data_IF_192097943290
#
_entry.id   IF_192097943290
#
_cell.length_a   1.000
_cell.length_b   1.000
_cell.length_c   1.000
_cell.angle_alpha   90.00
_cell.angle_beta   90.00
_cell.angle_gamma   90.00
#
_symmetry.space_group_name_H-M   'P 1'
#
loop_
_entity.id
_entity.type
_entity.pdbx_description
1 polymer ?
#
# COMPACT_ATOMS: atom_id res chain seq x y z
N UNK A 1 -13.14 -10.33 4.69
CA UNK A 1 -12.35 -9.93 4.00
C UNK A 1 -11.49 -8.39 4.63
N UNK A 2 -10.42 -9.68 4.91
CA UNK A 2 -9.45 -8.58 5.51
C UNK A 2 -8.91 -7.45 3.94
N UNK A 3 -8.74 -6.32 4.91
CA UNK A 3 -8.33 -5.32 3.46
C UNK A 3 -7.06 -5.88 3.13
N UNK A 4 -6.83 -5.32 1.84
CA UNK A 4 -5.51 -5.44 0.88
C UNK A 4 -5.05 -4.29 1.42
N UNK A 5 -4.02 -4.52 2.49
CA UNK A 5 -2.89 -3.53 3.09
C UNK A 5 -2.28 -3.64 2.19
N UNK A 6 -2.17 -2.41 1.47
CA UNK A 6 -0.56 -1.67 1.00
C UNK A 6 -0.38 -1.91 1.78
N UNK A 7 1.09 -2.63 2.55
CA UNK A 7 1.96 -2.73 3.12
C UNK A 7 2.85 -1.30 3.15
N UNK A 8 2.96 -0.77 4.16
CA UNK A 8 4.10 0.08 4.05
C UNK A 8 5.75 -0.06 3.28
N UNK A 9 5.74 0.63 2.63
CA UNK A 9 7.27 -0.21 2.26
C UNK A 9 8.18 0.66 3.22
N UNK A 10 8.64 -1.04 4.01
CA UNK A 10 9.82 -0.42 4.90
C UNK A 10 10.57 -0.70 4.00
N UNK A 11 11.65 0.20 4.21
CA UNK A 11 12.81 0.76 3.32
C UNK A 11 13.97 -0.33 4.11
N UNK A 12 14.53 -0.84 3.52
CA UNK A 12 15.97 -1.73 4.16
C UNK A 12 16.98 -1.70 2.90
N UNK A 13 17.97 -1.26 3.36
CA UNK A 13 19.38 -1.07 2.43
C UNK A 13 20.17 -2.56 2.16
N UNK A 14 20.46 -2.49 1.74
CA UNK A 14 21.89 -3.57 1.20
C UNK A 14 23.31 -2.59 0.38
N UNK A 15 23.89 -2.75 0.75
CA UNK A 15 25.61 -2.19 0.61
C UNK A 15 26.17 -3.46 -0.62
N UNK A 16 26.75 -2.77 -1.75
CA UNK A 16 27.83 -3.38 -2.55
C UNK A 16 28.59 -2.21 -2.77
N UNK A 17 30.28 -2.56 -2.52
CA UNK A 17 31.32 -2.43 -2.77
C UNK A 17 31.88 -1.54 -4.40
N UNK A 18 31.58 -0.08 -4.38
CA UNK A 18 32.10 0.33 -5.44
C UNK A 18 33.15 0.48 -6.11
N UNK A 19 33.06 0.28 -7.41
CA UNK A 19 34.40 0.61 -8.32
C UNK A 19 34.18 1.83 -8.58
N UNK A 20 35.18 3.27 -8.64
CA UNK A 20 35.08 4.02 -9.09
C UNK A 20 35.17 4.57 -10.43
N UNK A 21 34.30 5.50 -10.89
CA UNK A 21 34.49 6.33 -11.92
C UNK A 21 34.11 7.66 -11.74
N UNK A 22 35.28 8.56 -12.69
CA UNK A 22 35.76 9.83 -12.83
C UNK A 22 34.33 10.47 -13.51
N UNK A 23 33.16 11.22 -12.91
CA UNK A 23 32.31 12.08 -13.98
C UNK A 23 32.78 13.29 -14.04
N UNK A 24 33.10 13.23 -15.47
CA UNK A 24 32.98 14.74 -15.87
C UNK A 24 32.04 14.88 -17.26
N UNK A 25 30.92 15.75 -16.81
CA UNK A 25 29.76 16.35 -17.43
C UNK A 25 29.12 16.97 -16.67
N UNK A 26 28.75 18.17 -16.97
CA UNK A 26 28.22 19.37 -16.38
C UNK A 26 26.83 18.86 -16.55
N UNK A 27 25.92 18.81 -15.79
CA UNK A 27 24.56 19.35 -15.31
C UNK A 27 24.75 19.79 -13.98
N UNK A 28 24.70 21.15 -13.15
CA UNK A 28 24.36 21.18 -11.72
C UNK A 28 23.24 20.55 -11.36
N UNK A 29 23.49 19.46 -10.81
CA UNK A 29 22.66 18.98 -10.09
C UNK A 29 22.44 19.07 -9.06
N UNK A 30 20.98 19.98 -8.66
CA UNK A 30 20.33 20.41 -7.97
C UNK A 30 20.29 19.28 -6.74
N UNK A 31 21.11 19.55 -5.14
CA UNK A 31 20.69 18.63 -4.41
C UNK A 31 19.11 18.72 -3.97
N UNK A 32 18.18 17.38 -3.98
CA UNK A 32 16.98 17.40 -3.47
C UNK A 32 17.26 17.98 -1.76
N UNK A 33 16.66 19.04 -1.19
CA UNK A 33 16.17 19.11 0.00
C UNK A 33 15.65 18.00 0.82
N UNK A 34 16.16 17.80 2.29
CA UNK A 34 15.88 16.65 3.14
C UNK A 34 13.62 16.83 3.37
N UNK A 35 13.18 18.20 3.31
CA UNK A 35 12.26 18.69 3.57
C UNK A 35 11.56 17.99 1.93
N UNK A 36 11.92 18.12 1.21
CA UNK A 36 11.33 17.87 0.10
C UNK A 36 11.41 16.52 -0.35
N UNK A 37 11.81 15.25 0.31
CA UNK A 37 11.91 13.90 0.25
C UNK A 37 10.58 13.09 0.21
N UNK A 38 9.89 13.46 1.44
CA UNK A 38 8.39 12.75 1.22
C UNK A 38 7.02 13.29 -0.19
N UNK A 39 7.21 14.47 -0.69
CA UNK A 39 6.80 14.95 -1.38
C UNK A 39 7.28 14.35 -2.79
N UNK A 40 8.52 14.38 -3.06
CA UNK A 40 9.11 13.80 -4.39
C UNK A 40 9.49 12.40 -4.32
N UNK A 41 9.37 11.58 -3.45
CA UNK A 41 9.09 9.51 -3.45
C UNK A 41 7.61 9.83 -3.46
N UNK A 42 6.48 9.99 -2.88
CA UNK A 42 5.21 10.16 -3.05
C UNK A 42 4.85 10.09 -4.49
N UNK A 43 5.62 11.01 -5.12
CA UNK A 43 5.33 11.44 -6.78
C UNK A 43 5.95 10.01 -7.59
N UNK A 44 7.21 9.71 -7.07
CA UNK A 44 8.07 9.02 -7.90
C UNK A 44 6.88 7.04 -7.54
N UNK A 45 6.73 7.11 -6.51
CA UNK A 45 5.91 5.88 -6.04
C UNK A 45 4.18 5.54 -6.83
N UNK A 46 3.85 6.89 -6.91
CA UNK A 46 2.48 6.77 -7.34
C UNK A 46 2.59 6.84 -9.04
N UNK A 47 3.34 7.19 -9.28
CA UNK A 47 4.58 7.07 -10.80
C UNK A 47 4.29 5.69 -11.22
N UNK A 48 4.66 5.15 -10.05
CA UNK A 48 5.38 2.94 -10.30
C UNK A 48 3.90 2.91 -10.39
N UNK A 49 3.07 2.94 -9.42
CA UNK A 49 1.77 2.47 -8.87
C UNK A 49 1.08 2.39 -10.62
N UNK A 50 1.09 3.72 -11.03
CA UNK A 50 0.13 4.16 -12.72
C UNK A 50 0.37 3.49 -14.00
N UNK A 51 2.00 2.76 -13.89
CA UNK A 51 3.01 1.81 -14.82
C UNK A 51 2.42 0.66 -14.38
N UNK A 52 2.25 0.08 -13.14
CA UNK A 52 2.28 -1.36 -12.87
C UNK A 52 0.49 -1.16 -13.19
N UNK A 53 -0.63 -0.58 -12.64
CA UNK A 53 -1.50 -0.72 -12.47
C UNK A 53 -2.63 -0.32 -13.88
N UNK A 54 -1.87 0.90 -14.18
CA UNK A 54 -2.53 1.65 -15.19
C UNK A 54 -4.08 2.14 -14.80
N UNK A 55 -5.02 2.18 -16.05
CA UNK A 55 -6.10 2.69 -15.27
C UNK A 55 -6.83 2.17 -13.90
N UNK A 56 -6.66 0.81 -13.69
CA UNK A 56 -6.79 -0.06 -12.60
C UNK A 56 -6.40 0.66 -11.65
N UNK A 57 -5.35 1.17 -11.76
CA UNK A 57 -5.33 2.30 -9.89
C UNK A 57 -6.18 2.74 -9.45
N UNK A 58 -6.62 3.58 -10.37
CA UNK A 58 -8.23 4.20 -10.31
C UNK A 58 -9.43 3.76 -9.92
N UNK A 59 -9.16 2.25 -10.11
CA UNK A 59 -10.74 1.49 -9.36
C UNK A 59 -10.49 0.82 -7.88
N UNK A 60 -8.24 0.92 -7.88
CA UNK A 60 -8.57 0.63 -6.13
C UNK A 60 -8.71 1.55 -5.40
N UNK A 61 -8.12 2.48 -6.27
CA UNK A 61 -8.34 4.16 -5.30
C UNK A 61 -8.94 5.09 -5.96
N UNK A 62 -10.68 5.10 -6.13
CA UNK A 62 -11.22 5.78 -6.64
C UNK A 62 -11.27 6.98 -5.85
N UNK A 63 -10.85 8.21 -6.45
CA UNK A 63 -11.40 9.41 -6.11
C UNK A 63 -9.91 10.15 -5.11
N UNK A 64 -9.00 8.72 -4.93
CA UNK A 64 -7.82 9.24 -3.94
C UNK A 64 -6.67 10.01 -4.99
N UNK A 65 -6.31 11.38 -4.44
CA UNK A 65 -5.28 11.97 -4.94
C UNK A 65 -4.03 10.99 -4.02
N UNK A 66 -3.11 10.34 -4.87
CA UNK A 66 -2.32 9.40 -4.57
C UNK A 66 -1.06 10.31 -4.25
N UNK A 67 -0.53 11.13 -4.84
CA UNK A 67 0.82 12.34 -4.90
C UNK A 67 0.33 12.92 -3.07
N UNK A 68 -0.73 13.39 -2.82
CA UNK A 68 -1.01 13.96 -1.35
C UNK A 68 -1.22 13.20 -0.80
N UNK A 69 -1.99 12.14 -0.35
CA UNK A 69 -1.99 11.31 0.50
C UNK A 69 -0.90 10.28 0.95
N UNK A 70 -0.26 9.85 -0.15
CA UNK A 70 1.14 9.51 0.12
C UNK A 70 2.40 10.24 0.70
N UNK A 71 2.11 11.53 0.54
CA UNK A 71 3.29 12.54 0.50
C UNK A 71 2.99 12.62 2.66
N UNK A 72 1.93 12.76 2.71
CA UNK A 72 0.96 12.87 3.93
C UNK A 72 1.82 11.59 4.80
N UNK A 73 1.14 10.29 4.66
CA UNK A 73 2.17 9.14 5.21
C UNK A 73 3.39 8.97 4.78
N UNK A 74 4.45 9.42 4.29
CA UNK A 74 5.51 9.03 4.56
C UNK A 74 6.14 10.77 5.07
N UNK A 75 5.63 12.02 5.63
CA UNK A 75 6.33 12.76 6.26
C UNK A 75 5.50 12.42 7.59
N UNK A 76 4.47 11.42 7.89
CA UNK A 76 4.90 10.97 8.98
C UNK A 76 5.58 9.55 9.71
N UNK A 77 5.84 9.04 8.47
CA UNK A 77 6.46 7.81 8.29
C UNK A 77 7.61 8.09 8.96
N UNK A 78 8.74 9.08 8.25
CA UNK A 78 9.54 9.92 8.83
C UNK A 78 9.86 10.80 9.61
N UNK A 79 8.47 10.93 10.47
CA UNK A 79 8.83 11.63 11.57
C UNK A 79 9.69 11.41 12.30
N UNK A 80 10.69 12.96 12.64
CA UNK A 80 12.06 12.32 13.06
C UNK A 80 13.41 12.22 12.56
N UNK A 81 12.81 12.18 10.86
CA UNK A 81 14.25 11.82 9.81
C UNK A 81 15.54 13.39 10.24
N UNK A 82 14.66 14.24 10.44
CA UNK A 82 15.62 15.27 10.33
C UNK A 82 16.67 15.75 11.45
N UNK A 83 16.24 14.97 12.49
CA UNK A 83 16.71 14.58 13.63
C UNK A 83 17.97 13.71 14.06
N UNK A 84 17.29 12.72 13.19
CA UNK A 84 18.21 11.60 13.11
C UNK A 84 19.82 11.82 11.77
N UNK A 85 19.62 12.54 11.12
CA UNK A 85 20.62 13.49 9.83
C UNK A 85 21.15 14.08 10.88
N UNK A 86 20.90 15.31 11.41
CA UNK A 86 21.58 15.85 12.41
C UNK A 86 22.23 15.05 13.42
N UNK A 87 21.86 14.03 13.92
CA UNK A 87 22.86 13.43 14.37
C UNK A 87 23.63 12.52 14.13
N UNK A 88 23.93 12.53 12.82
CA UNK A 88 24.66 11.79 11.76
C UNK A 88 24.37 10.61 11.95
N UNK A 89 23.23 9.82 12.53
CA UNK A 89 22.97 8.20 12.39
C UNK A 89 22.28 8.20 10.72
N UNK A 90 22.07 9.04 10.33
CA UNK A 90 21.80 8.86 9.18
C UNK A 90 22.74 10.05 7.83
N UNK A 91 23.60 9.57 6.85
CA UNK A 91 24.03 10.60 6.20
C UNK A 91 23.23 10.86 4.62
N UNK A 92 22.52 11.77 4.83
CA UNK A 92 21.50 12.82 3.60
C UNK A 92 22.70 12.92 1.92
N UNK A 93 22.19 12.11 1.01
CA UNK A 93 23.20 12.34 -0.06
C UNK A 93 22.09 13.21 -1.05
N UNK A 94 21.70 14.30 -1.25
CA UNK A 94 20.24 14.82 -1.59
C UNK A 94 20.49 14.70 -3.74
N UNK A 95 22.00 14.69 -3.82
CA UNK A 95 22.12 14.38 -5.16
C UNK A 95 21.94 13.06 -5.59
N UNK A 96 21.91 12.21 -4.64
CA UNK A 96 22.04 10.73 -5.01
C UNK A 96 20.44 10.41 -5.43
N UNK A 97 19.69 11.49 -4.74
CA UNK A 97 17.99 11.14 -4.66
C UNK A 97 17.61 11.12 -5.55
N UNK A 98 17.86 11.90 -6.73
CA UNK A 98 17.15 11.75 -8.17
C UNK A 98 17.43 10.50 -8.64
N UNK A 99 18.63 9.90 -8.79
CA UNK A 99 18.61 8.64 -9.63
C UNK A 99 17.40 7.52 -8.61
N UNK A 100 17.28 7.41 -7.51
CA UNK A 100 16.40 6.60 -6.51
C UNK A 100 15.03 6.92 -6.99
N UNK A 101 14.75 8.44 -7.58
CA UNK A 101 13.34 8.72 -7.72
C UNK A 101 13.30 8.41 -9.07
N UNK A 102 14.16 8.45 -9.66
CA UNK A 102 14.25 8.10 -11.50
C UNK A 102 13.88 6.13 -11.72
N UNK A 103 14.65 5.76 -11.08
CA UNK A 103 14.49 4.20 -10.99
C UNK A 103 12.95 3.59 -10.08
N UNK A 104 12.62 4.33 -9.33
CA UNK A 104 11.60 3.94 -8.52
C UNK A 104 10.49 4.49 -9.76
N UNK A 105 10.26 5.86 -10.47
CA UNK A 105 9.06 6.13 -11.04
C UNK A 105 8.83 5.31 -12.29
N UNK A 106 10.06 5.09 -12.53
CA UNK A 106 10.19 3.58 -14.07
C UNK A 106 9.99 2.63 -13.69
N UNK A 107 9.70 1.87 -12.39
CA UNK A 107 9.67 0.66 -12.07
C UNK A 107 8.48 0.37 -12.21
N UNK A 108 8.67 -1.47 -12.85
CA UNK A 108 7.25 -2.09 -13.11
C UNK A 108 6.90 -2.44 -12.05
N UNK A 109 5.70 -3.26 -11.99
CA UNK A 109 5.24 -4.22 -10.81
C UNK A 109 5.96 -4.90 -9.98
N UNK A 110 7.13 -5.72 -10.61
CA UNK A 110 7.97 -6.37 -9.82
C UNK A 110 8.43 -5.85 -8.52
N UNK A 111 8.55 -4.28 -8.58
CA UNK A 111 9.39 -3.55 -7.95
C UNK A 111 8.91 -3.00 -6.52
N UNK A 112 7.30 -3.03 -6.64
CA UNK A 112 6.52 -2.25 -5.93
C UNK A 112 6.60 -3.34 -4.45
N UNK A 113 6.81 -4.60 -4.41
CA UNK A 113 6.94 -5.44 -3.21
C UNK A 113 8.39 -5.58 -3.32
N UNK A 114 9.55 -5.39 -3.67
CA UNK A 114 10.29 -5.49 -3.34
C UNK A 114 11.22 -4.33 -2.48
N UNK A 115 12.39 -4.44 -2.13
CA UNK A 115 13.17 -3.19 -1.09
C UNK A 115 13.35 -2.34 -1.93
N UNK A 116 13.73 -1.07 -2.10
CA UNK A 116 13.65 0.10 -2.08
C UNK A 116 15.52 -0.41 -3.32
N UNK A 117 15.31 0.49 -4.37
CA UNK A 117 16.38 0.23 -5.33
C UNK A 117 17.94 0.43 -4.46
N UNK A 118 18.71 0.14 -4.78
CA UNK A 118 20.62 0.12 -4.06
C UNK A 118 20.66 1.98 -4.59
N UNK A 119 20.19 2.36 -5.39
CA UNK A 119 20.08 4.17 -5.89
C UNK A 119 19.34 5.03 -4.58
N UNK A 120 18.35 4.17 -3.88
CA UNK A 120 18.20 4.81 -2.72
C UNK A 120 18.78 4.76 -1.83
N UNK A 121 19.34 3.32 -1.59
CA UNK A 121 19.99 3.26 -0.13
C UNK A 121 21.41 4.30 -0.38
N UNK A 122 21.90 4.66 -1.16
CA UNK A 122 22.62 5.60 -1.24
C UNK A 122 22.30 7.30 -0.98
N UNK A 123 21.46 7.57 -1.59
CA UNK A 123 20.45 8.61 -0.97
C UNK A 123 20.59 8.76 0.56
N UNK A 124 20.31 8.15 1.20
CA UNK A 124 19.93 7.38 3.17
C UNK A 124 21.10 6.50 3.36
N UNK A 125 22.35 6.98 3.62
CA UNK A 125 23.53 5.97 4.00
C UNK A 125 23.29 5.68 5.34
N UNK A 126 22.76 4.73 6.50
CA UNK A 126 22.88 4.37 7.76
C UNK A 126 24.27 4.55 8.35
N UNK A 127 24.16 4.90 9.45
CA UNK A 127 25.61 4.63 9.98
C UNK A 127 25.58 3.82 11.26
N UNK A 128 24.67 3.46 11.76
CA UNK A 128 24.56 2.75 13.25
C UNK A 128 24.59 1.29 13.03
N UNK A 129 25.74 0.59 13.37
CA UNK A 129 26.29 -0.54 13.46
C UNK A 129 25.11 -1.61 14.45
N UNK A 130 25.60 -2.84 13.24
CA UNK A 130 24.63 -4.20 14.69
C UNK A 130 24.82 -3.57 16.29
N UNK A 131 23.10 -4.19 16.89
CA UNK A 131 23.31 -3.98 18.30
C UNK A 131 23.26 -2.29 18.32
N UNK A 132 23.39 -1.09 17.55
CA UNK A 132 23.27 -0.01 18.29
C UNK A 132 21.85 0.11 18.34
N UNK A 133 21.12 0.87 18.94
CA UNK A 133 20.16 1.49 19.45
C UNK A 133 19.51 2.19 17.76
N UNK A 134 18.17 2.20 17.57
CA UNK A 134 17.78 2.72 16.30
C UNK A 134 16.35 2.96 16.80
N UNK A 135 15.60 3.86 15.76
CA UNK A 135 14.22 4.43 16.13
C UNK A 135 13.76 4.06 14.31
N UNK A 136 14.76 4.61 13.24
CA UNK A 136 14.21 4.07 12.13
C UNK A 136 15.57 3.18 11.28
N UNK A 137 14.59 2.36 10.57
CA UNK A 137 15.42 1.47 9.67
C UNK A 137 16.67 2.11 9.42
N UNK A 138 16.42 3.31 8.16
CA UNK A 138 17.14 4.16 7.63
C UNK A 138 18.44 4.40 8.43
N UNK A 139 18.91 4.81 9.74
CA UNK A 139 19.89 4.46 10.32
C UNK A 139 20.68 3.52 10.71
N UNK A 140 20.05 2.57 10.27
CA UNK A 140 20.81 0.81 10.11
C UNK A 140 21.81 0.77 9.10
N UNK A 141 23.17 -0.01 9.51
CA UNK A 141 24.44 0.02 8.02
C UNK A 141 23.83 -0.88 7.52
N UNK A 142 24.03 -1.00 6.23
CA UNK A 142 23.91 -2.27 5.13
C UNK A 142 22.93 -3.09 5.64
N UNK A 143 22.71 -4.12 5.14
CA UNK A 143 21.49 -5.53 5.49
C UNK A 143 21.38 -5.48 6.28
N UNK A 144 20.78 -4.70 7.57
CA UNK A 144 20.20 -4.48 8.44
C UNK A 144 18.87 -3.93 8.50
N UNK A 145 18.24 -4.01 9.67
CA UNK A 145 16.56 -2.97 9.96
C UNK A 145 17.00 -2.75 11.77
N UNK A 146 15.64 -1.71 11.75
CA UNK A 146 15.73 -1.72 12.76
C UNK A 146 14.85 -2.22 13.91
N UNK A 147 14.67 -3.63 14.51
CA UNK A 147 14.09 -4.53 15.04
C UNK A 147 13.80 -3.77 16.14
N UNK A 148 12.18 -3.29 16.26
CA UNK A 148 11.71 -2.83 17.18
C UNK A 148 11.19 -3.77 18.41
N UNK A 149 11.15 -3.38 19.82
CA UNK A 149 11.18 -4.99 20.80
C UNK A 149 10.09 -3.95 21.46
N UNK A 150 9.81 -4.55 22.52
CA UNK A 150 8.54 -4.11 23.36
C UNK A 150 8.88 -3.22 24.34
N UNK A 151 10.24 -2.63 24.59
CA UNK A 151 11.23 -1.24 24.83
C UNK A 151 11.47 -0.39 23.77
N UNK A 152 11.25 0.85 23.40
CA UNK A 152 12.27 1.60 22.75
C UNK A 152 13.53 1.93 23.55
N UNK A 153 14.53 2.00 22.72
CA UNK A 153 14.76 2.13 21.25
C UNK A 153 14.76 0.31 20.66
N UNK A 154 14.60 0.69 19.24
CA UNK A 154 15.00 -0.66 18.96
C UNK A 154 16.75 -0.80 19.09
N UNK A 155 17.07 -2.22 18.01
CA UNK A 155 17.83 -2.46 17.77
C UNK A 155 18.50 -2.72 16.44
N UNK A 156 19.33 -2.50 15.55
CA UNK A 156 19.92 -2.50 14.67
C UNK A 156 20.30 -3.85 14.26
N UNK A 157 19.00 -4.77 13.54
CA UNK A 157 19.55 -5.81 13.17
C UNK A 157 19.68 -6.92 11.72
N UNK A 158 20.77 -7.39 11.70
CA UNK A 158 20.76 -8.71 10.23
C UNK A 158 19.09 -9.08 9.87
N UNK A 159 19.15 -8.59 8.43
CA UNK A 159 17.79 -8.99 7.81
C UNK A 159 17.80 -10.61 8.06
N UNK A 160 16.89 -10.87 8.28
CA UNK A 160 16.34 -12.20 8.11
C UNK A 160 16.58 -13.23 6.90
N UNK A 161 16.95 -14.25 6.79
CA UNK A 161 16.99 -15.26 5.92
C UNK A 161 15.43 -16.30 5.68
N UNK A 162 15.62 -16.80 4.56
CA UNK A 162 14.18 -17.61 4.17
C UNK A 162 14.21 -18.59 5.37
N UNK A 163 13.15 -18.42 6.20
CA UNK A 163 12.74 -19.53 7.46
C UNK A 163 12.50 -17.94 8.76
N UNK A 164 13.49 -17.09 8.56
CA UNK A 164 13.81 -16.55 9.59
C UNK A 164 12.16 -15.61 10.39
N UNK A 165 12.53 -15.28 11.48
CA UNK A 165 11.45 -15.00 12.22
C UNK A 165 11.00 -13.53 12.03
N UNK A 166 9.79 -12.82 11.16
CA UNK A 166 9.66 -11.53 10.45
C UNK A 166 8.34 -10.93 11.64
N UNK A 167 8.15 -9.67 10.98
CA UNK A 167 6.48 -9.32 11.76
C UNK A 167 6.42 -8.09 10.73
N UNK A 168 6.83 -7.95 9.20
CA UNK A 168 6.59 -6.93 8.08
C UNK A 168 7.83 -7.99 6.85
N UNK A 169 7.54 -7.23 5.59
CA UNK A 169 8.21 -7.77 4.55
C UNK A 169 9.88 -6.78 5.12
N UNK A 170 9.79 -5.69 5.61
CA UNK A 170 11.02 -5.14 5.30
C UNK A 170 12.17 -5.90 6.46
N UNK A 171 11.66 -6.75 7.40
CA UNK A 171 12.87 -7.86 8.22
C UNK A 171 13.45 -8.27 7.30
N UNK A 172 13.02 -9.03 5.85
CA UNK A 172 13.36 -10.27 5.27
C UNK A 172 14.73 -9.61 4.09
N UNK A 173 15.19 -10.41 3.56
CA UNK A 173 16.30 -10.10 2.77
C UNK A 173 15.40 -9.78 1.68
N UNK A 174 15.96 -9.36 0.25
CA UNK A 174 15.45 -9.05 -0.95
C UNK A 174 14.86 -10.26 -1.41
N UNK A 175 14.01 -9.96 -2.42
CA UNK A 175 13.05 -11.37 -3.05
C UNK A 175 12.35 -12.26 -1.91
N UNK A 176 12.23 -11.58 -0.66
CA UNK A 176 11.52 -12.19 0.21
C UNK A 176 10.46 -11.81 1.19
N UNK A 177 9.56 -12.36 1.38
CA UNK A 177 8.34 -11.72 2.00
C UNK A 177 7.85 -12.09 3.54
N UNK A 178 7.40 -11.39 4.21
CA UNK A 178 7.30 -12.16 5.27
C UNK A 178 5.74 -12.88 5.35
N UNK A 179 5.63 -14.27 5.06
CA UNK A 179 3.98 -14.91 5.22
C UNK A 179 3.54 -14.83 6.59
N UNK A 180 2.55 -15.48 6.63
CA UNK A 180 1.14 -15.22 7.18
C UNK A 180 1.08 -16.17 8.72
N UNK A 181 3.09 -16.72 8.51
CA UNK A 181 3.16 -17.24 9.50
C UNK A 181 3.86 -16.87 10.60
N UNK A 182 4.59 -15.79 10.03
CA UNK A 182 5.55 -14.74 10.68
C UNK A 182 7.02 -15.20 10.30
N UNK A 183 7.15 -15.73 8.79
CA UNK A 183 8.23 -16.26 9.07
C UNK A 183 8.54 -15.28 7.22
N UNK A 184 9.73 -15.31 6.98
CA UNK A 184 10.59 -15.01 5.47
C UNK A 184 10.62 -15.98 4.55
N UNK A 185 9.61 -15.70 3.38
CA UNK A 185 9.47 -17.48 2.62
C UNK A 185 9.20 -15.89 1.11
N UNK A 186 9.90 -16.72 -0.06
CA UNK A 186 9.65 -16.25 -1.57
C UNK A 186 8.11 -16.13 -1.58
N UNK A 187 8.20 -15.40 -2.33
CA UNK A 187 6.53 -14.75 -3.01
C UNK A 187 6.51 -15.97 -3.95
N UNK A 188 5.29 -16.63 -4.30
CA UNK A 188 4.25 -17.22 -5.10
C UNK A 188 4.54 -16.73 -6.47
N UNK A 189 5.08 -16.85 -7.56
CA UNK A 189 4.90 -16.78 -8.59
C UNK A 189 3.90 -16.63 -9.82
N UNK A 190 3.95 -16.20 -10.89
CA UNK A 190 2.73 -16.62 -11.92
C UNK A 190 2.85 -18.05 -11.61
N UNK A 191 1.44 -18.42 -11.82
CA UNK A 191 0.44 -19.82 -11.83
C UNK A 191 0.58 -20.74 -10.45
N UNK A 192 1.42 -19.88 -9.37
CA UNK A 192 1.45 -20.68 -8.59
C UNK A 192 0.18 -20.89 -7.43
N UNK A 193 0.55 -21.68 -6.68
CA UNK A 193 -0.89 -21.61 -5.30
C UNK A 193 -0.25 -20.23 -4.40
N UNK A 194 -1.11 -19.47 -4.09
CA UNK A 194 -0.86 -18.75 -2.99
C UNK A 194 -2.35 -18.81 -1.35
N UNK A 195 -1.82 -18.33 -0.88
CA UNK A 195 -2.58 -17.92 0.32
C UNK A 195 -3.21 -19.34 0.96
N UNK A 196 -3.58 -19.35 2.36
CA UNK A 196 -4.44 -20.55 2.83
C UNK A 196 -2.95 -21.25 3.30
N UNK A 197 -1.79 -20.96 3.57
CA UNK A 197 -0.87 -21.65 4.13
C UNK A 197 0.04 -21.48 2.97
N UNK A 198 -0.13 -21.21 1.57
CA UNK A 198 1.20 -20.70 0.91
C UNK A 198 1.62 -19.09 0.48
N UNK A 199 2.15 -18.74 0.08
CA UNK A 199 2.92 -17.35 0.26
C UNK A 199 2.28 -16.41 -0.65
N UNK A 200 1.85 -15.07 -0.18
CA UNK A 200 1.58 -14.63 -1.03
C UNK A 200 2.21 -14.35 -2.37
N UNK A 201 1.45 -13.66 -3.78
CA UNK A 201 2.00 -13.65 -4.99
C UNK A 201 3.23 -12.61 -4.98
N UNK A 202 4.07 -12.53 -5.73
CA UNK A 202 4.79 -11.35 -5.99
C UNK A 202 4.09 -9.94 -6.53
N UNK A 203 4.66 -9.39 -6.67
CA UNK A 203 4.33 -7.81 -7.31
C UNK A 203 3.71 -8.25 -8.69
N UNK A 204 2.81 -7.45 -9.12
CA UNK A 204 2.21 -7.55 -10.54
C UNK A 204 1.33 -8.75 -10.75
N UNK A 205 1.24 -9.59 -9.62
CA UNK A 205 -0.11 -10.80 -9.30
C UNK A 205 -0.56 -10.79 -8.48
N UNK A 206 -1.89 -10.75 -8.40
CA UNK A 206 -3.58 -11.26 -7.79
C UNK A 206 -3.69 -12.32 -7.48
N UNK A 207 -3.84 -13.08 -6.35
CA UNK A 207 -4.16 -14.17 -5.98
C UNK A 207 -5.45 -14.42 -6.00
N UNK A 208 -5.98 -15.11 -7.39
CA UNK A 208 -7.46 -15.50 -7.61
C UNK A 208 -7.50 -16.74 -7.16
N UNK A 209 -9.08 -17.01 -6.69
CA UNK A 209 -9.77 -18.48 -6.53
C UNK A 209 -9.12 -19.15 -5.42
N UNK A 210 -8.67 -18.07 -4.53
CA UNK A 210 -8.72 -18.53 -2.85
C UNK A 210 -10.15 -18.47 -2.43
N UNK A 211 -10.28 -19.39 -1.39
CA UNK A 211 -11.69 -20.33 -1.00
C UNK A 211 -11.35 -20.26 0.45
N UNK A 212 -11.58 -19.51 1.69
CA UNK A 212 -11.41 -19.38 2.93
C UNK A 212 -12.08 -19.88 3.48
N UNK A 213 -13.00 -20.87 3.31
CA UNK A 213 -14.41 -21.21 3.72
C UNK A 213 -13.55 -22.65 3.22
N UNK A 214 -13.20 -23.87 2.03
CA UNK A 214 -12.67 -24.75 1.77
C UNK A 214 -11.44 -25.00 1.99
N UNK A 215 -11.21 -23.84 2.96
CA UNK A 215 -9.42 -23.63 2.21
C UNK A 215 -8.51 -24.51 1.24
N UNK A 216 -9.12 -23.97 0.05
CA UNK A 216 -8.45 -24.09 -0.66
C UNK A 216 -7.93 -22.78 -0.90
N UNK A 217 -6.06 -23.00 -1.56
CA UNK A 217 -5.77 -21.77 -2.05
C UNK A 217 -5.96 -21.38 -3.53
N UNK A 218 -5.93 -20.35 -3.45
CA UNK A 218 -5.44 -19.48 -4.99
C UNK A 218 -4.66 -19.60 -5.87
N UNK A 219 -4.60 -18.51 -7.12
CA UNK A 219 -3.79 -19.18 -8.06
C UNK A 219 -3.20 -17.47 -8.01
N UNK A 220 -1.73 -16.92 -8.28
CA UNK A 220 -1.30 -16.26 -8.69
C UNK A 220 -1.46 -15.85 -10.18
N UNK A 221 -2.48 -14.66 -10.36
CA UNK A 221 -2.88 -14.56 -12.01
C UNK A 221 -1.86 -13.16 -11.99
N UNK A 222 -1.65 -12.34 -13.41
CA UNK A 222 -0.99 -11.55 -13.79
C UNK A 222 -1.75 -10.52 -13.86
N UNK A 223 -2.03 -8.70 -12.68
CA UNK A 223 -2.92 -8.37 -13.00
C UNK A 223 -3.90 -7.50 -14.51
N UNK A 224 -2.76 -7.52 -14.79
CA UNK A 224 -3.36 -7.11 -15.79
C UNK A 224 -4.12 -7.54 -16.86
N UNK A 225 -3.79 -9.16 -17.20
CA UNK A 225 -4.56 -10.41 -17.79
C UNK A 225 -5.81 -10.87 -16.92
N UNK A 226 -6.36 -10.12 -16.01
CA UNK A 226 -7.24 -10.56 -15.02
C UNK A 226 -8.79 -9.29 -14.96
N UNK A 227 -8.31 -8.30 -15.45
CA UNK A 227 -9.14 -6.78 -15.72
C UNK A 227 -9.45 -6.49 -17.02
N UNK A 228 -9.84 -7.85 -17.77
CA UNK A 228 -10.18 -8.26 -18.98
C UNK A 228 -11.84 -8.14 -19.39
N UNK A 229 -12.55 -8.26 -18.44
CA UNK A 229 -14.43 -8.44 -19.02
C UNK A 229 -14.66 -7.26 -19.31
N UNK A 230 -15.28 -7.04 -20.66
CA UNK A 230 -15.95 -6.55 -21.88
C UNK A 230 -17.69 -6.41 -21.05
N UNK A 231 -18.35 -5.35 -21.38
CA UNK A 231 -19.75 -5.15 -21.15
C UNK A 231 -20.19 -6.65 -21.45
N UNK A 232 -21.36 -6.90 -20.71
CA UNK A 232 -21.74 -8.46 -20.54
C UNK A 232 -20.73 -9.90 -20.65
N UNK A 233 -19.90 -9.76 -20.03
CA UNK A 233 -18.93 -10.85 -20.14
C UNK A 233 -19.05 -11.62 -18.35
N UNK A 234 -18.73 -12.58 -18.00
CA UNK A 234 -19.02 -12.73 -17.16
C UNK A 234 -17.56 -12.64 -16.12
N UNK A 235 -18.10 -12.22 -14.59
CA UNK A 235 -17.26 -11.85 -13.84
C UNK A 235 -17.31 -12.51 -12.76
N UNK A 236 -15.92 -12.57 -12.02
CA UNK A 236 -15.84 -13.26 -10.62
C UNK A 236 -14.65 -12.88 -10.10
N UNK A 237 -14.87 -12.53 -8.63
CA UNK A 237 -13.56 -11.68 -7.53
C UNK A 237 -12.77 -12.94 -7.72
N UNK A 238 -13.21 -14.74 -8.57
CA UNK A 238 -11.96 -15.37 -8.20
C UNK A 238 -11.29 -15.42 -9.59
N UNK A 239 -11.89 -15.06 -10.97
CA UNK A 239 -11.06 -15.40 -12.20
C UNK A 239 -10.96 -14.95 -12.90
N UNK A 240 -11.93 -13.60 -13.34
CA UNK A 240 -12.04 -12.26 -14.12
C UNK A 240 -12.57 -11.44 -13.80
N UNK A 241 -12.22 -10.43 -13.78
CA UNK A 241 -12.08 -8.68 -13.15
C UNK A 241 -12.67 -7.80 -14.30
N UNK A 242 -13.92 -6.96 -14.55
CA UNK A 242 -14.10 -6.11 -15.37
C UNK A 242 -12.68 -5.34 -15.72
N UNK A 243 -12.99 -5.05 -16.83
CA UNK A 243 -12.20 -3.79 -17.56
C UNK A 243 -12.47 -2.56 -17.15
N UNK A 244 -11.05 -1.51 -17.55
CA UNK A 244 -11.37 -0.20 -16.75
C UNK A 244 -12.68 0.42 -17.86
N UNK A 245 -13.50 1.01 -16.91
CA UNK A 245 -14.73 1.52 -17.74
C UNK A 245 -16.05 0.41 -17.28
N UNK A 246 -15.25 -0.53 -16.52
CA UNK A 246 -17.03 -1.71 -16.37
C UNK A 246 -16.43 -2.34 -14.84
N UNK A 247 -17.92 -2.53 -14.60
CA UNK A 247 -18.00 -2.76 -12.87
C UNK A 247 -18.24 -4.26 -12.94
N UNK A 248 -18.36 -5.01 -12.11
CA UNK A 248 -18.73 -6.38 -12.13
C UNK A 248 -20.13 -6.50 -10.94
N UNK A 249 -21.05 -6.16 -11.78
CA UNK A 249 -22.65 -6.07 -11.03
C UNK A 249 -22.59 -7.38 -10.56
N UNK A 250 -22.84 -7.53 -9.17
CA UNK A 250 -23.38 -9.35 -8.37
C UNK A 250 -24.57 -9.29 -8.43
N UNK A 251 -24.55 -10.68 -9.54
CA UNK A 251 -25.85 -11.40 -9.57
C UNK A 251 -26.07 -12.77 -8.56
N UNK A 252 -24.44 -13.14 -8.05
CA UNK A 252 -24.36 -14.28 -7.16
C UNK A 252 -23.50 -14.06 -5.38
N UNK A 253 -24.08 -14.53 -5.31
CA UNK A 253 -23.31 -14.53 -4.13
C UNK A 253 -22.47 -15.60 -3.59
N UNK A 254 -22.31 -16.90 -3.69
CA UNK A 254 -21.51 -17.99 -3.86
C UNK A 254 -21.31 -18.71 -5.26
N UNK A 255 -19.92 -18.82 -5.24
CA UNK A 255 -19.28 -18.12 -5.27
C UNK A 255 -19.86 -16.93 -5.99
N UNK A 256 -18.99 -15.51 -5.10
CA UNK A 256 -19.39 -14.25 -5.57
C UNK A 256 -18.97 -13.77 -7.08
N UNK A 257 -20.16 -13.27 -7.72
CA UNK A 257 -19.55 -13.13 -9.51
C UNK A 257 -20.71 -12.18 -9.92
N UNK A 258 -20.70 -11.69 -11.13
CA UNK A 258 -21.91 -11.75 -12.07
C UNK A 258 -21.96 -11.29 -13.57
N UNK A 259 -21.41 -10.08 -13.82
CA UNK A 259 -21.87 -9.60 -15.61
C UNK A 259 -21.22 -8.39 -15.58
N UNK A 260 -20.01 -7.75 -16.35
CA UNK A 260 -19.48 -6.73 -16.52
C UNK A 260 -20.33 -5.75 -17.34
N UNK A 261 -20.92 -4.69 -16.22
CA UNK A 261 -21.58 -3.46 -16.93
C UNK A 261 -21.10 -2.15 -17.14
N UNK A 262 -21.08 -1.54 -17.48
CA UNK A 262 -20.73 0.09 -17.89
C UNK A 262 -20.80 0.44 -16.76
N UNK A 263 -19.53 1.88 -15.89
CA UNK A 263 -20.14 2.26 -14.98
C UNK A 263 -21.60 3.40 -15.15
N UNK A 264 -21.49 4.01 -14.47
CA UNK A 264 -22.99 5.00 -14.80
C UNK A 264 -22.17 6.13 -14.06
N UNK A 265 -23.05 7.07 -14.59
CA UNK A 265 -23.39 8.68 -13.96
C UNK A 265 -23.87 9.01 -13.11
N UNK A 266 -23.38 10.15 -12.42
CA UNK A 266 -23.58 10.36 -10.96
C UNK A 266 -24.86 10.83 -11.13
N UNK A 267 -25.54 10.66 -10.14
CA UNK A 267 -27.27 10.26 -9.54
C UNK A 267 -28.11 9.17 -10.22
N UNK A 268 -27.17 8.62 -11.34
CA UNK A 268 -27.92 7.54 -11.94
C UNK A 268 -28.49 5.82 -11.03
N UNK A 269 -28.74 5.19 -11.17
CA UNK A 269 -29.69 3.72 -10.69
C UNK A 269 -27.80 3.11 -10.48
N UNK A 270 -27.51 2.53 -9.92
CA UNK A 270 -26.40 1.48 -10.13
C UNK A 270 -26.77 0.62 -9.05
N UNK A 271 -26.19 -0.23 -9.01
CA UNK A 271 -26.08 -1.83 -8.19
C UNK A 271 -24.88 -2.32 -7.66
N UNK A 272 -25.03 -2.96 -6.54
CA UNK A 272 -24.04 -3.86 -5.99
C UNK A 272 -23.19 -4.54 -6.79
N UNK A 273 -21.36 -3.96 -7.33
CA UNK A 273 -20.80 -4.06 -8.07
C UNK A 273 -19.56 -4.09 -7.35
N UNK A 274 -18.31 -4.53 -7.93
CA UNK A 274 -17.03 -4.59 -7.83
C UNK A 274 -16.00 -4.17 -9.71
N UNK A 275 -15.27 -3.45 -9.40
CA UNK A 275 -15.44 -2.09 -8.11
C UNK A 275 -16.54 -1.40 -8.05
N UNK A 276 -17.05 -0.47 -7.26
CA UNK A 276 -18.53 0.52 -7.68
C UNK A 276 -18.77 1.12 -8.84
N UNK A 277 -19.73 1.01 -9.50
CA UNK A 277 -20.27 0.98 -10.68
C UNK A 277 -20.24 2.88 -10.78
N UNK A 278 -20.41 3.59 -9.69
CA UNK A 278 -20.64 5.14 -9.62
C UNK A 278 -18.90 5.91 -10.18
N UNK A 279 -18.90 7.19 -10.35
CA UNK A 279 -17.36 7.69 -10.26
C UNK A 279 -17.10 8.08 -9.29
N UNK A 280 -15.51 8.49 -9.35
CA UNK A 280 -14.54 7.81 -8.26
C UNK A 280 -15.07 8.81 -7.07
N UNK A 281 -15.73 9.94 -7.20
CA UNK A 281 -16.09 10.52 -5.71
C UNK A 281 -17.31 10.27 -5.44
N UNK A 282 -18.43 9.36 -5.56
CA UNK A 282 -19.20 8.95 -5.75
C UNK A 282 -19.34 7.28 -4.94
N UNK A 283 -20.21 6.37 -4.65
CA UNK A 283 -20.84 5.37 -4.09
C UNK A 283 -22.22 4.87 -4.27
N UNK A 284 -22.21 3.79 -4.99
CA UNK A 284 -23.76 3.08 -4.99
C UNK A 284 -24.51 3.07 -3.32
N UNK A 285 -25.09 3.83 -2.70
CA UNK A 285 -25.76 3.88 -1.77
C UNK A 285 -27.07 3.16 -1.79
N UNK A 286 -26.99 1.60 -1.75
CA UNK A 286 -27.80 0.52 -1.88
C UNK A 286 -29.21 0.99 -1.10
N UNK A 287 -30.56 0.83 -1.96
CA UNK A 287 -31.39 1.37 -1.28
C UNK A 287 -32.30 0.16 0.27
N UNK A 288 -32.74 0.71 1.06
CA UNK A 288 -33.61 -0.11 1.92
C UNK A 288 -34.45 -1.38 1.35
N UNK A 289 -35.27 -1.18 0.11
CA UNK A 289 -36.12 -2.01 -0.34
C UNK A 289 -35.66 -3.49 0.15
N UNK A 290 -36.42 -4.54 0.37
CA UNK A 290 -36.25 -5.67 0.32
C UNK A 290 -37.11 -6.04 -0.98
N UNK A 291 -37.11 -5.87 -1.96
CA UNK A 291 -37.61 -6.77 -2.98
C UNK A 291 -36.11 -6.35 -4.37
N UNK A 292 -35.41 -5.09 -4.10
CA UNK A 292 -34.21 -4.85 -4.71
C UNK A 292 -32.83 -4.81 -3.64
N UNK A 293 -32.99 -5.39 -2.93
CA UNK A 293 -31.32 -5.18 -2.25
C UNK A 293 -30.06 -4.72 -2.66
N UNK A 294 -29.81 -4.92 -3.57
CA UNK A 294 -28.72 -4.66 -4.55
C UNK A 294 -29.04 -3.62 -5.48
N UNK A 295 -30.02 -2.84 -5.54
CA UNK A 295 -29.93 -1.47 -5.86
C UNK A 295 -29.93 -0.03 -5.60
N UNK A 296 -29.35 0.59 -5.93
CA UNK A 296 -29.30 1.99 -4.92
C UNK A 296 -29.21 3.29 -6.20
N UNK A 297 -28.41 4.38 -6.02
CA UNK A 297 -28.05 5.47 -6.67
C UNK A 297 -26.44 6.09 -6.18
N UNK A 298 -25.58 6.59 -7.14
CA UNK A 298 -24.92 7.48 -7.11
C UNK A 298 -24.76 8.34 -6.52
N UNK A 299 -24.79 8.77 -5.24
CA UNK A 299 -24.56 9.76 -4.28
C UNK A 299 -23.17 10.28 -4.09
N UNK A 300 -22.61 11.04 -3.44
CA UNK A 300 -21.42 11.42 -3.43
C UNK A 300 -21.08 10.99 -2.25
N UNK A 301 -19.69 10.45 -2.28
CA UNK A 301 -18.88 10.02 -0.71
C UNK A 301 -19.06 10.82 0.42
N UNK A 302 -19.95 10.50 1.56
CA UNK A 302 -19.63 11.08 2.52
C UNK A 302 -18.69 12.07 3.42
N UNK A 303 -18.79 13.20 3.56
CA UNK A 303 -17.41 14.39 3.75
C UNK A 303 -17.33 13.76 5.30
N UNK A 304 -16.28 14.16 5.93
CA UNK A 304 -15.99 13.84 7.44
C UNK A 304 -17.33 14.73 8.44
N UNK A 305 -17.68 14.21 9.47
CA UNK A 305 -18.34 14.69 9.78
C UNK A 305 -20.10 14.10 9.54
N UNK A 306 -20.17 13.42 8.43
CA UNK A 306 -20.81 12.93 8.01
C UNK A 306 -21.59 11.42 8.70
N UNK A 307 -23.05 10.95 8.26
CA UNK A 307 -23.15 9.87 8.64
C UNK A 307 -22.21 8.99 7.79
N UNK A 308 -21.70 7.35 8.29
CA UNK A 308 -21.42 6.19 7.32
C UNK A 308 -21.38 5.16 7.55
N UNK A 309 -21.31 3.59 6.76
CA UNK A 309 -21.42 2.45 7.33
C UNK A 309 -22.91 1.92 7.58
N UNK A 310 -23.73 2.40 6.63
CA UNK A 310 -25.21 1.57 6.66
C UNK A 310 -25.66 1.04 5.32
N UNK A 311 -24.42 0.48 4.72
CA UNK A 311 -24.75 0.00 3.81
C UNK A 311 -24.28 -1.77 3.34
N UNK A 312 -25.07 -2.22 2.68
CA UNK A 312 -24.81 -3.63 2.88
C UNK A 312 -24.17 -3.77 1.20
N UNK A 313 -22.83 -3.16 1.56
CA UNK A 313 -21.45 -3.56 0.73
C UNK A 313 -20.66 -4.13 0.99
N UNK A 314 -19.39 -4.66 0.38
CA UNK A 314 -18.31 -5.25 0.34
C UNK A 314 -17.39 -3.98 0.13
N UNK A 315 -17.71 -2.80 0.01
CA UNK A 315 -16.63 -1.54 0.63
C UNK A 315 -17.01 -0.96 2.25
N UNK A 316 -15.22 -1.22 2.60
CA UNK A 316 -15.80 -0.87 4.02
C UNK A 316 -15.75 0.99 4.41
N UNK A 317 -15.47 1.41 3.56
CA UNK A 317 -15.00 3.33 3.60
C UNK A 317 -15.70 3.88 2.32
N UNK A 318 -16.62 3.98 2.99
CA UNK A 318 -17.57 5.11 2.23
C UNK A 318 -17.47 6.53 2.21
N UNK A 319 -16.46 6.55 3.19
CA UNK A 319 -16.03 8.05 3.53
C UNK A 319 -15.85 8.60 2.41
N UNK A 320 -15.23 10.38 2.14
CA UNK A 320 -13.85 11.04 1.37
C UNK A 320 -13.24 10.49 1.64
N UNK A 321 -12.15 10.46 0.43
CA UNK A 321 -10.65 9.60 0.27
C UNK A 321 -9.88 10.03 2.10
N UNK A 322 -9.85 11.21 2.40
CA UNK A 322 -9.05 12.14 3.43
C UNK A 322 -10.15 11.25 4.89
N UNK A 323 -11.23 10.62 4.87
CA UNK A 323 -11.78 10.37 5.93
C UNK A 323 -12.25 8.92 6.04
N UNK A 324 -12.13 8.31 7.07
CA UNK A 324 -12.77 6.80 7.58
C UNK A 324 -13.99 6.60 8.66
N UNK A 325 -14.73 5.47 8.14
CA UNK A 325 -15.71 5.44 8.69
C UNK A 325 -15.56 5.13 10.37
N UNK A 326 -15.69 5.89 11.44
CA UNK A 326 -15.74 5.45 12.80
C UNK A 326 -17.08 5.56 13.33
N UNK A 327 -17.01 4.57 13.82
CA UNK A 327 -18.39 4.28 14.83
C UNK A 327 -19.82 5.03 14.04
N UNK A 328 -20.13 4.34 12.74
CA UNK A 328 -21.56 5.23 11.63
C UNK A 328 -21.13 6.57 11.61
N UNK A 329 -19.50 7.50 11.81
CA UNK A 329 -19.56 8.92 11.46
C UNK A 329 -18.19 8.59 10.34
N UNK A 330 -18.15 9.38 9.61
CA UNK A 330 -16.97 9.70 8.65
C UNK A 330 -16.18 10.72 9.64
N UNK A 331 -14.55 10.09 10.02
CA UNK A 331 -14.05 11.43 10.39
C UNK A 331 -12.74 11.43 9.83
N UNK A 332 -12.03 12.64 9.55
CA UNK A 332 -10.94 12.81 8.89
C UNK A 332 -9.68 11.93 9.31
N UNK A 333 -9.04 11.29 8.76
CA UNK A 333 -7.60 10.02 8.88
C UNK A 333 -6.98 11.48 9.73
N UNK A 334 -6.70 10.87 11.12
CA UNK A 334 -5.77 11.73 12.26
C UNK A 334 -4.36 11.94 11.69
N UNK A 335 -3.96 12.78 12.21
CA UNK A 335 -2.19 13.18 11.99
C UNK A 335 -1.76 12.91 13.37
N UNK A 336 -0.42 12.39 13.89
CA UNK A 336 0.72 12.49 14.30
C UNK A 336 0.45 13.21 16.01
N UNK A 337 0.03 12.81 16.85
CA UNK A 337 -0.37 13.96 18.05
C UNK A 337 -1.97 13.66 18.25
N UNK A 338 -2.81 13.77 16.93
CA UNK A 338 -4.57 13.16 16.93
C UNK A 338 -4.79 12.21 17.61
N UNK A 339 -6.44 12.40 18.11
CA UNK A 339 -6.99 11.13 19.18
C UNK A 339 -7.31 9.99 17.86
N UNK A 340 -7.20 8.80 18.04
CA UNK A 340 -8.01 7.82 17.60
C UNK A 340 -8.21 7.19 18.62
N UNK A 341 -9.11 6.14 17.93
CA UNK A 341 -9.78 4.73 18.37
C UNK A 341 -9.11 3.31 17.60
N UNK A 342 -8.99 3.04 16.27
CA UNK A 342 -8.04 2.33 15.59
C UNK A 342 -7.10 2.74 14.74
N UNK A 343 -6.16 2.27 14.79
CA UNK A 343 -4.87 2.45 13.70
C UNK A 343 -5.36 2.53 12.09
N UNK A 344 -6.37 2.40 11.43
CA UNK A 344 -6.69 2.61 10.62
C UNK A 344 -7.00 3.95 10.77
N UNK A 345 -7.40 4.88 11.62
CA UNK A 345 -7.85 6.02 11.71
C UNK A 345 -6.82 7.12 11.78
N UNK A 346 -5.67 6.72 11.84
CA UNK A 346 -4.15 7.66 11.68
C UNK A 346 -3.72 7.20 10.26
N UNK A 347 -2.95 8.20 10.06
CA UNK A 347 -2.15 8.53 8.65
C UNK A 347 -0.37 7.59 8.52
N UNK A 348 -0.43 7.16 9.79
CA UNK A 348 1.23 6.40 10.37
C UNK A 348 0.56 4.67 10.84
N UNK A 349 -1.10 4.60 10.04
CA UNK A 349 -1.89 3.25 10.74
C UNK A 349 -1.06 3.25 12.02
N UNK A 350 -0.73 3.91 13.47
CA UNK A 350 -0.76 2.91 14.46
C UNK A 350 -1.43 4.49 15.17
N UNK A 351 -2.38 3.92 16.49
CA UNK A 351 -3.14 4.03 17.13
C UNK A 351 -2.15 3.52 19.15
N UNK A 352 -1.80 4.36 19.78
CA UNK A 352 -1.39 3.79 20.63
C UNK A 352 -1.97 5.14 22.15
N UNK A 353 -2.61 4.17 22.88
CA UNK A 353 -3.25 5.25 24.07
C UNK A 353 -4.08 6.24 23.92
N UNK A 354 -4.80 5.63 22.54
CA UNK A 354 -5.84 7.02 22.04
C UNK A 354 -4.97 8.27 21.33
N UNK A 355 -3.95 8.27 20.79
CA UNK A 355 -3.10 9.13 19.97
C UNK A 355 -2.78 8.45 18.61
N UNK A 356 -2.75 9.03 17.88
CA UNK A 356 -1.93 8.40 16.26
C UNK A 356 -0.32 9.12 16.92
N UNK A 357 0.63 7.89 16.70
CA UNK A 357 2.15 8.02 16.84
C UNK A 357 2.40 7.52 15.73
N UNK A 358 4.08 7.83 15.54
CA UNK A 358 4.94 7.40 14.12
C UNK A 358 5.02 6.29 14.45
N UNK A 359 4.76 5.37 13.03
CA UNK A 359 4.70 3.62 12.98
C UNK A 359 5.75 3.17 13.57
N UNK A 360 7.02 3.42 13.53
CA UNK A 360 7.99 3.59 14.39
C UNK A 360 8.02 4.07 15.82
N UNK A 361 7.05 3.76 16.17
CA UNK A 361 7.07 4.07 17.82
C UNK A 361 7.03 3.09 18.39
N UNK A 362 7.76 2.98 19.43
CA UNK A 362 7.83 1.33 20.13
C UNK A 362 6.28 1.81 21.30
N UNK A 363 5.95 0.62 21.78
CA UNK A 363 5.38 0.64 22.78
C UNK A 363 5.70 0.63 24.51
#
# INVERSE_FOLDING_TARGET
MRSIRFVPLGFVLALATACGGSDTGGDEDVAIPLEELPAQYASAICSAYTNCLGELFAIFRPGEDCVKNTTIQLQEELAGLSAVVAAGRIKYHGRKLQACLDEVSSSDCSALNQRAPESCEAALEGTVAEGGDCDLDEECKGEQYCKLGASCPGACTLLEQAGGVCSANADCISGLMCGDTGRCVAPAEAGEACKQGEPDCSAGYLCLGEDAVAKTPGTCLEVQSTFRGQSGDECSLRTTLCASGYACEITKLDPIGGTCAAVVGSGDTCRAAFPDECPADEFCQLGSNALSPLEGKCTAKPEAGEPCGKGLGPTPDQCAPYARCDDGVCREIAHLGEGCTLNATCYSDRCMDGACVAANSCE
#
